data_IF_765577554701
#
_entry.id   IF_765577554701
#
_cell.length_a   1.000
_cell.length_b   1.000
_cell.length_c   1.000
_cell.angle_alpha   90.00
_cell.angle_beta   90.00
_cell.angle_gamma   90.00
#
_symmetry.space_group_name_H-M   'P 1'
#
loop_
_entity.id
_entity.type
_entity.pdbx_description
1 polymer ?
#
# COMPACT_ATOMS: atom_id res chain seq x y z
N UNK A 1 36.56 18.02 13.66
CA UNK A 1 35.92 17.59 14.19
C UNK A 1 35.11 19.46 13.81
N UNK A 2 34.10 19.33 12.49
CA UNK A 2 33.88 20.22 11.71
C UNK A 2 33.04 20.74 12.39
N UNK A 3 33.05 22.12 12.21
CA UNK A 3 32.17 23.13 13.08
C UNK A 3 31.41 23.75 12.12
N UNK A 4 29.77 23.54 12.12
CA UNK A 4 28.74 24.47 11.34
C UNK A 4 28.34 25.03 12.19
N UNK A 5 27.96 26.16 11.16
CA UNK A 5 26.88 27.47 11.43
C UNK A 5 25.91 26.68 10.63
N UNK A 6 24.53 26.93 11.90
CA UNK A 6 23.27 26.54 10.80
C UNK A 6 22.71 27.54 10.66
N UNK A 7 21.97 27.52 9.78
CA UNK A 7 20.55 28.78 8.61
C UNK A 7 19.82 27.35 7.99
N UNK A 8 18.62 27.73 8.53
CA UNK A 8 17.35 27.19 7.55
C UNK A 8 16.80 28.17 7.46
N UNK A 9 16.32 28.90 6.36
CA UNK A 9 15.45 29.53 5.11
C UNK A 9 13.96 29.16 5.39
N UNK A 10 13.28 30.01 5.58
CA UNK A 10 12.46 29.88 4.65
C UNK A 10 11.49 29.89 3.73
N UNK A 11 10.33 29.01 3.48
CA UNK A 11 10.03 27.91 2.08
C UNK A 11 10.96 27.05 1.96
N UNK A 12 12.02 26.72 2.40
CA UNK A 12 12.65 25.47 2.02
C UNK A 12 12.02 24.06 2.70
N UNK A 13 12.26 23.28 1.82
CA UNK A 13 11.45 21.48 1.95
C UNK A 13 12.05 21.03 3.65
N UNK A 14 10.79 21.06 4.62
CA UNK A 14 11.35 20.58 5.53
C UNK A 14 11.22 18.70 5.80
N UNK A 15 12.24 18.46 5.78
CA UNK A 15 12.74 16.60 5.74
C UNK A 15 12.76 16.93 7.33
N UNK A 16 13.43 17.35 8.09
CA UNK A 16 13.98 17.21 9.63
C UNK A 16 13.44 18.32 10.31
N UNK A 17 13.30 17.78 12.09
CA UNK A 17 13.13 18.84 12.80
C UNK A 17 14.48 18.68 13.44
N UNK A 18 14.75 19.42 14.76
CA UNK A 18 16.08 19.51 15.47
C UNK A 18 15.66 20.12 17.08
N UNK A 19 16.51 19.24 17.95
CA UNK A 19 16.21 19.80 19.33
C UNK A 19 17.42 20.12 19.58
N UNK A 20 17.32 21.35 20.13
CA UNK A 20 18.81 22.23 20.64
C UNK A 20 19.73 21.47 22.25
N UNK A 21 20.51 20.44 21.59
CA UNK A 21 21.23 20.31 22.85
C UNK A 21 21.80 20.96 23.52
N UNK A 22 22.50 21.93 22.36
CA UNK A 22 23.62 22.58 23.04
C UNK A 22 23.99 24.06 22.37
N UNK A 23 23.59 25.58 22.69
CA UNK A 23 23.73 26.59 22.45
C UNK A 23 22.64 27.35 22.28
N UNK A 24 22.42 28.12 21.29
CA UNK A 24 21.49 29.24 21.10
C UNK A 24 21.15 29.44 19.50
N UNK A 25 20.41 29.30 18.80
CA UNK A 25 19.11 29.68 17.61
C UNK A 25 18.35 30.88 17.85
N UNK A 26 18.53 31.91 16.81
CA UNK A 26 17.65 32.98 16.64
C UNK A 26 16.22 32.76 15.60
N UNK A 27 15.41 33.33 15.94
CA UNK A 27 14.18 33.04 14.44
C UNK A 27 14.54 35.01 14.09
N UNK A 28 14.70 35.30 13.21
CA UNK A 28 15.30 36.06 12.07
C UNK A 28 14.30 36.50 11.05
N UNK A 29 14.53 37.95 10.49
CA UNK A 29 13.64 38.28 9.08
C UNK A 29 14.50 37.83 8.15
N UNK A 30 13.68 38.03 7.16
CA UNK A 30 14.10 37.73 5.82
C UNK A 30 15.65 38.58 5.45
N UNK A 31 15.37 39.46 5.71
CA UNK A 31 17.10 40.52 5.77
C UNK A 31 17.72 40.38 6.95
N UNK A 32 17.77 39.45 8.11
CA UNK A 32 18.91 38.90 9.18
C UNK A 32 18.59 40.08 10.00
N UNK A 33 18.19 41.13 9.92
CA UNK A 33 18.02 42.16 11.00
C UNK A 33 17.33 41.94 12.17
N UNK A 34 15.76 41.94 12.25
CA UNK A 34 15.03 41.67 12.93
C UNK A 34 15.20 40.63 13.86
N UNK A 35 15.26 40.13 14.77
CA UNK A 35 15.15 38.67 15.78
C UNK A 35 14.12 38.80 16.48
N UNK A 36 13.05 37.80 15.92
CA UNK A 36 11.79 37.82 16.67
C UNK A 36 11.79 36.80 18.12
N UNK A 37 12.21 35.67 18.05
CA UNK A 37 12.16 34.48 19.14
C UNK A 37 14.11 34.47 19.34
N UNK A 38 14.43 34.21 20.31
CA UNK A 38 16.08 33.28 20.69
C UNK A 38 15.20 31.98 21.40
N UNK A 39 15.70 30.65 21.08
CA UNK A 39 15.32 29.44 21.10
C UNK A 39 17.03 28.71 21.65
N UNK A 40 16.55 28.04 23.05
CA UNK A 40 17.30 27.84 23.69
C UNK A 40 17.59 26.43 23.91
N UNK A 41 18.48 25.72 24.65
CA UNK A 41 18.81 23.90 24.92
C UNK A 41 17.47 24.01 25.42
N UNK A 42 17.50 22.50 24.85
CA UNK A 42 16.02 21.74 24.92
C UNK A 42 14.81 22.35 24.32
N UNK A 43 14.82 23.61 23.65
CA UNK A 43 14.24 23.61 22.29
C UNK A 43 13.43 22.69 21.12
N UNK A 44 12.66 22.60 20.49
CA UNK A 44 12.29 22.05 19.51
C UNK A 44 11.92 23.15 18.73
N UNK A 45 12.59 22.99 17.27
CA UNK A 45 11.97 23.78 15.91
C UNK A 45 11.99 22.66 14.98
N UNK A 46 11.44 23.35 13.84
CA UNK A 46 10.96 22.35 12.41
C UNK A 46 10.21 21.86 12.39
N UNK A 47 8.84 21.50 13.30
CA UNK A 47 7.95 20.69 13.45
C UNK A 47 7.02 20.85 12.64
N UNK A 48 7.17 22.07 12.23
CA UNK A 48 5.59 22.31 12.11
C UNK A 48 5.71 21.72 10.23
N UNK A 49 7.17 21.67 9.64
CA UNK A 49 7.58 21.26 8.34
C UNK A 49 6.86 20.47 8.13
N UNK A 50 7.21 19.26 9.22
CA UNK A 50 7.32 17.56 8.86
C UNK A 50 6.14 17.33 9.79
N UNK A 51 5.18 17.87 10.72
CA UNK A 51 4.01 17.17 10.59
C UNK A 51 3.12 18.07 9.81
N UNK A 52 2.23 16.61 9.29
CA UNK A 52 1.15 17.07 7.79
C UNK A 52 -0.05 17.49 8.46
N UNK A 53 0.12 18.81 9.33
CA UNK A 53 -0.41 19.81 10.01
C UNK A 53 -1.56 20.15 9.09
N UNK A 54 -3.31 19.42 8.88
CA UNK A 54 -4.15 20.19 8.24
C UNK A 54 -4.55 21.21 8.22
N UNK A 55 -4.76 22.11 7.09
CA UNK A 55 -4.91 23.05 6.62
C UNK A 55 -3.73 24.51 6.59
N UNK A 56 -2.98 23.49 7.08
CA UNK A 56 -1.19 24.58 6.45
C UNK A 56 -1.54 24.88 5.33
N UNK A 57 -1.70 26.27 5.06
CA UNK A 57 -0.77 27.33 3.92
C UNK A 57 0.44 26.79 3.39
N UNK A 58 1.86 26.45 3.92
CA UNK A 58 2.44 26.44 4.39
C UNK A 58 3.33 25.16 3.11
N UNK A 59 2.70 23.66 3.93
CA UNK A 59 2.62 22.29 3.76
C UNK A 59 4.23 22.11 4.45
N UNK A 60 4.68 21.42 3.86
CA UNK A 60 6.08 20.83 4.19
C UNK A 60 7.49 21.62 4.22
N UNK A 61 7.11 22.74 3.74
CA UNK A 61 8.00 24.44 3.65
C UNK A 61 8.10 24.66 5.52
N UNK A 62 9.02 25.45 5.75
CA UNK A 62 9.93 25.80 6.63
C UNK A 62 9.12 27.02 6.55
N UNK A 63 8.91 27.32 7.34
CA UNK A 63 7.95 28.82 8.12
C UNK A 63 8.87 30.06 8.64
N UNK A 64 9.71 30.10 8.73
CA UNK A 64 10.78 30.62 9.54
C UNK A 64 12.25 30.79 9.32
N UNK A 65 12.95 31.95 8.99
CA UNK A 65 14.48 31.38 9.22
C UNK A 65 14.95 31.76 10.05
N UNK A 66 16.02 30.60 10.28
CA UNK A 66 16.91 30.48 11.79
C UNK A 66 18.03 30.47 11.33
N UNK A 67 18.76 31.23 12.21
CA UNK A 67 20.12 31.15 12.40
C UNK A 67 21.14 31.30 13.72
N UNK A 68 21.94 30.39 13.74
CA UNK A 68 22.45 30.04 14.59
C UNK A 68 23.17 31.05 15.35
N UNK A 69 23.38 31.54 16.87
CA UNK A 69 24.19 33.04 17.28
C UNK A 69 25.49 32.17 17.95
N UNK A 70 25.87 31.28 17.74
CA UNK A 70 27.44 30.63 18.11
C UNK A 70 27.31 28.88 17.62
N UNK A 71 28.22 28.45 17.89
CA UNK A 71 28.14 27.00 17.94
C UNK A 71 27.27 26.00 18.67
N UNK A 72 26.21 25.25 17.88
CA UNK A 72 25.13 25.04 18.51
C UNK A 72 25.19 23.32 18.18
N UNK A 73 24.64 22.78 19.12
CA UNK A 73 24.71 21.03 18.69
C UNK A 73 23.48 20.51 18.64
N UNK A 74 23.28 20.23 17.68
CA UNK A 74 21.55 19.70 17.07
C UNK A 74 21.67 18.39 17.30
N UNK A 75 20.17 17.68 18.19
CA UNK A 75 19.81 16.41 17.44
C UNK A 75 18.63 16.82 16.13
N UNK A 76 19.32 15.72 15.37
CA UNK A 76 18.23 16.01 13.89
C UNK A 76 17.43 14.47 13.91
N UNK A 77 16.06 14.88 14.06
CA UNK A 77 15.29 13.51 13.59
C UNK A 77 14.48 13.76 12.51
N UNK A 78 14.54 12.75 11.15
CA UNK A 78 13.67 12.59 10.08
C UNK A 78 12.60 12.44 10.56
N UNK A 79 12.19 13.14 9.46
CA UNK A 79 10.16 13.04 9.30
C UNK A 79 10.04 11.23 10.09
N UNK A 80 10.36 9.89 9.10
CA UNK A 80 9.76 8.74 9.38
C UNK A 80 10.62 8.52 10.82
N UNK A 81 11.67 8.81 11.26
CA UNK A 81 11.54 8.29 12.63
C UNK A 81 11.15 9.04 13.98
N UNK A 82 10.63 10.14 13.71
CA UNK A 82 9.66 11.31 14.39
C UNK A 82 8.26 10.39 14.65
N UNK A 83 7.91 9.82 13.25
CA UNK A 83 6.34 9.12 13.23
C UNK A 83 6.32 8.00 13.74
N UNK A 84 7.05 7.24 13.92
CA UNK A 84 7.43 5.90 14.59
C UNK A 84 7.53 6.70 16.23
N UNK A 85 8.42 7.16 16.72
CA UNK A 85 8.68 7.27 17.95
C UNK A 85 7.08 8.05 18.20
N UNK A 86 6.81 8.68 17.86
CA UNK A 86 5.04 9.35 17.49
C UNK A 86 3.77 8.60 18.13
N UNK A 87 3.86 7.39 17.54
CA UNK A 87 3.20 6.26 17.56
C UNK A 87 3.25 5.42 19.12
N UNK A 88 4.05 5.13 19.53
CA UNK A 88 4.98 4.91 21.24
C UNK A 88 4.56 6.20 22.06
N UNK A 89 4.82 7.02 21.50
CA UNK A 89 4.43 8.40 23.00
C UNK A 89 2.99 9.09 22.36
N UNK A 90 1.64 8.65 22.12
CA UNK A 90 0.73 9.74 22.18
C UNK A 90 0.61 10.66 22.37
N UNK A 91 0.57 11.39 23.67
CA UNK A 91 0.38 12.66 24.46
C UNK A 91 1.97 13.23 24.04
N UNK A 92 3.08 12.68 23.52
CA UNK A 92 3.72 13.77 22.92
C UNK A 92 3.56 14.25 21.57
N UNK A 93 2.85 13.54 20.90
CA UNK A 93 2.28 13.55 19.53
C UNK A 93 1.16 15.02 19.34
N UNK A 94 -0.02 14.86 20.39
CA UNK A 94 -0.99 15.47 20.58
C UNK A 94 -0.14 17.05 20.95
N UNK A 95 0.55 16.89 21.76
CA UNK A 95 1.17 17.80 22.66
C UNK A 95 2.04 18.55 21.33
N UNK A 96 2.43 17.93 20.59
CA UNK A 96 3.77 18.35 19.43
C UNK A 96 2.57 19.22 18.28
N UNK A 97 1.47 18.31 17.67
CA UNK A 97 0.89 19.29 17.14
C UNK A 97 0.07 20.22 17.48
N UNK A 98 -0.56 20.58 18.97
CA UNK A 98 -1.18 21.64 19.46
C UNK A 98 -0.51 22.70 19.47
N UNK A 99 0.83 22.45 19.76
CA UNK A 99 2.05 23.78 19.38
C UNK A 99 2.49 24.02 18.15
N UNK A 100 2.82 23.21 17.04
CA UNK A 100 2.61 23.31 15.40
C UNK A 100 1.18 24.14 15.66
N UNK A 101 0.12 23.91 15.63
CA UNK A 101 -1.06 24.50 15.24
C UNK A 101 -1.12 25.67 15.86
N UNK A 102 -0.69 26.30 17.32
CA UNK A 102 -0.62 27.44 17.61
C UNK A 102 0.09 28.45 16.76
N UNK A 103 1.38 27.64 16.74
CA UNK A 103 2.20 28.80 15.94
C UNK A 103 1.57 29.26 14.46
N UNK A 104 1.13 28.55 13.57
CA UNK A 104 0.68 28.37 12.66
C UNK A 104 -0.32 29.43 12.70
N UNK A 105 -1.46 29.49 13.68
CA UNK A 105 -2.19 30.60 14.02
C UNK A 105 -1.81 31.92 13.99
N UNK A 106 -0.96 31.80 14.79
CA UNK A 106 -0.31 33.17 15.59
C UNK A 106 0.38 33.68 13.69
N UNK A 107 0.74 33.22 12.99
CA UNK A 107 1.09 33.89 11.82
C UNK A 107 0.41 33.62 10.57
N UNK A 108 -0.85 33.66 11.05
CA UNK A 108 -2.11 33.96 10.13
C UNK A 108 -1.63 32.43 8.77
N UNK A 109 -1.48 31.75 9.40
CA UNK A 109 -0.92 30.39 8.02
C UNK A 109 -1.56 29.53 8.03
N UNK A 110 -2.60 28.99 9.45
CA UNK A 110 -3.90 28.23 9.25
C UNK A 110 -4.94 29.02 8.45
N UNK A 111 -5.50 27.58 7.67
CA UNK A 111 -7.17 27.57 7.26
C UNK A 111 -7.79 26.84 7.90
N UNK A 112 -8.64 27.15 9.19
CA UNK A 112 -9.63 27.09 10.16
C UNK A 112 -10.30 26.18 8.99
N UNK A 113 -11.06 26.40 8.06
CA UNK A 113 -11.80 26.08 7.30
C UNK A 113 -11.36 24.43 6.81
N UNK A 114 -10.48 24.86 6.12
CA UNK A 114 -9.58 23.36 5.59
C UNK A 114 -9.34 22.47 6.91
N UNK A 115 -8.76 23.28 8.09
CA UNK A 115 -8.45 22.46 8.95
C UNK A 115 -9.57 21.69 9.75
N UNK A 116 -10.85 22.01 9.47
CA UNK A 116 -12.11 21.51 10.01
C UNK A 116 -12.39 20.56 9.43
N UNK A 117 -12.57 20.60 7.69
CA UNK A 117 -12.79 19.72 7.14
C UNK A 117 -11.84 18.56 7.14
N UNK A 118 -10.60 18.78 7.04
CA UNK A 118 -10.10 17.46 7.03
C UNK A 118 -10.05 16.68 8.52
N UNK A 119 -10.62 17.13 9.55
CA UNK A 119 -10.84 16.83 10.67
C UNK A 119 -12.14 15.91 11.05
N UNK A 120 -13.06 16.30 10.01
CA UNK A 120 -14.39 15.91 9.62
C UNK A 120 -14.01 14.56 8.78
N UNK A 121 -13.11 14.61 8.05
CA UNK A 121 -12.65 13.20 7.14
C UNK A 121 -11.89 12.34 7.74
N UNK A 122 -11.24 12.66 8.84
CA UNK A 122 -10.55 12.09 9.68
C UNK A 122 -10.97 11.36 10.09
N UNK A 123 -12.13 12.13 10.88
CA UNK A 123 -13.37 11.75 12.20
C UNK A 123 -14.09 10.01 11.32
N UNK A 124 -14.13 10.48 10.08
CA UNK A 124 -14.72 9.92 9.16
C UNK A 124 -14.27 8.40 8.43
N UNK A 125 -12.79 8.41 9.02
CA UNK A 125 -12.04 7.20 8.49
C UNK A 125 -12.54 5.65 9.11
N UNK A 126 -12.23 5.61 10.31
CA UNK A 126 -12.65 4.91 11.34
C UNK A 126 -14.43 4.13 10.60
N UNK A 127 -15.39 4.80 10.19
CA UNK A 127 -16.70 4.07 9.31
C UNK A 127 -16.35 3.62 8.27
N UNK A 128 -15.61 4.22 7.11
CA UNK A 128 -15.52 3.99 5.99
C UNK A 128 -14.15 2.59 6.25
N UNK A 129 -13.58 2.22 7.23
CA UNK A 129 -12.65 1.26 7.54
C UNK A 129 -13.60 0.37 7.73
N UNK A 130 -14.31 0.19 8.77
CA UNK A 130 -15.38 -0.91 9.45
C UNK A 130 -16.42 -1.25 7.91
N UNK A 131 -16.45 -0.41 7.17
CA UNK A 131 -17.70 -0.53 5.67
C UNK A 131 -16.84 -1.28 4.71
N UNK A 132 -15.44 -1.01 4.69
CA UNK A 132 -14.11 -2.27 4.09
C UNK A 132 -14.20 -3.52 4.35
N UNK A 133 -14.16 -3.48 5.69
CA UNK A 133 -13.82 -4.78 6.34
C UNK A 133 -15.17 -5.60 6.60
N UNK A 134 -16.36 -5.04 6.58
CA UNK A 134 -17.60 -5.76 5.88
C UNK A 134 -18.18 -5.97 4.77
N UNK A 135 -17.45 -5.17 3.77
CA UNK A 135 -17.53 -6.01 2.34
C UNK A 135 -15.92 -6.57 1.96
N UNK A 136 -15.61 -7.33 2.88
CA UNK A 136 -14.23 -7.97 2.19
C UNK A 136 -15.05 -9.17 3.10
N UNK A 137 -15.63 -9.62 4.30
CA UNK A 137 -16.28 -10.64 4.48
C UNK A 137 -17.52 -10.85 3.53
N UNK A 138 -18.36 -10.21 3.33
CA UNK A 138 -19.20 -10.82 2.49
C UNK A 138 -18.34 -11.36 1.07
N UNK A 139 -17.53 -10.57 0.51
CA UNK A 139 -16.50 -11.35 -0.20
C UNK A 139 -15.86 -12.70 -0.58
N UNK A 140 -15.45 -12.76 1.16
CA UNK A 140 -14.67 -14.08 1.71
C UNK A 140 -15.84 -15.52 1.26
N UNK A 141 -17.06 -14.97 2.34
CA UNK A 141 -18.61 -15.69 2.19
C UNK A 141 -18.74 -16.36 0.54
N UNK A 142 -18.69 -15.36 -0.25
CA UNK A 142 -18.94 -15.40 -1.51
C UNK A 142 -18.01 -16.17 -2.69
N UNK A 143 -16.78 -16.24 -1.94
CA UNK A 143 -15.81 -16.94 -2.69
C UNK A 143 -15.31 -18.36 -1.51
N UNK A 144 -15.88 -18.59 -0.89
CA UNK A 144 -16.01 -19.54 0.24
C UNK A 144 -17.45 -20.71 -0.70
N UNK A 145 -18.21 -20.15 -1.03
CA UNK A 145 -19.87 -20.94 -1.39
C UNK A 145 -18.96 -21.28 -3.21
N UNK A 146 -18.67 -20.18 -3.89
CA UNK A 146 -18.16 -20.39 -5.18
C UNK A 146 -17.14 -21.43 -5.18
N UNK A 147 -16.11 -21.94 -3.96
CA UNK A 147 -15.38 -22.74 -4.65
C UNK A 147 -16.20 -24.51 -3.75
N UNK A 148 -16.70 -23.93 -3.14
CA UNK A 148 -17.54 -25.12 -2.50
C UNK A 148 -18.60 -25.71 -4.20
N UNK A 149 -19.06 -25.04 -4.75
CA UNK A 149 -19.11 -24.80 -5.77
C UNK A 149 -18.72 -25.44 -6.92
N UNK A 150 -17.54 -24.68 -6.98
CA UNK A 150 -16.44 -25.96 -8.39
C UNK A 150 -16.16 -27.24 -7.57
N UNK A 151 -15.58 -27.33 -6.24
CA UNK A 151 -15.47 -28.72 -6.35
C UNK A 151 -16.39 -29.86 -6.25
N UNK A 152 -17.35 -29.30 -6.09
CA UNK A 152 -18.98 -30.34 -6.15
C UNK A 152 -18.79 -30.62 -7.74
N UNK A 153 -19.05 -29.70 -8.55
CA UNK A 153 -19.04 -29.72 -10.21
C UNK A 153 -17.78 -30.42 -10.61
N UNK A 154 -16.60 -30.34 -9.85
CA UNK A 154 -15.33 -30.77 -10.72
C UNK A 154 -15.10 -32.90 -9.94
N UNK A 155 -15.92 -32.93 -8.49
CA UNK A 155 -16.07 -34.10 -8.40
C UNK A 155 -17.26 -35.01 -9.17
N UNK A 156 -18.11 -34.68 -9.65
CA UNK A 156 -19.32 -34.69 -10.38
C UNK A 156 -18.78 -34.88 -12.02
N UNK A 157 -17.91 -34.24 -12.33
CA UNK A 157 -17.55 -34.11 -13.61
C UNK A 157 -16.56 -35.44 -13.33
N UNK A 158 -15.50 -35.63 -12.47
CA UNK A 158 -14.80 -36.73 -12.31
C UNK A 158 -15.68 -38.17 -12.42
N UNK A 159 -17.08 -38.32 -11.82
CA UNK A 159 -17.34 -39.20 -11.82
C UNK A 159 -18.58 -39.85 -13.10
N UNK A 160 -18.77 -38.86 -13.70
CA UNK A 160 -19.21 -38.91 -15.14
C UNK A 160 -18.12 -38.94 -16.17
N UNK A 161 -17.01 -39.00 -16.19
CA UNK A 161 -16.11 -39.45 -17.30
C UNK A 161 -15.47 -40.84 -16.44
N UNK A 162 -15.57 -41.45 -15.16
CA UNK A 162 -14.97 -42.53 -15.01
C UNK A 162 -16.31 -43.63 -15.48
N UNK A 163 -17.51 -42.91 -15.43
CA UNK A 163 -18.54 -43.79 -16.53
C UNK A 163 -17.70 -43.99 -17.61
N UNK A 164 -18.12 -42.97 -18.23
CA UNK A 164 -17.69 -43.06 -19.70
C UNK A 164 -16.72 -43.89 -20.18
N UNK A 165 -15.42 -43.67 -19.32
CA UNK A 165 -14.50 -44.53 -19.83
C UNK A 165 -14.87 -46.09 -19.26
N UNK A 166 -15.35 -46.12 -18.47
CA UNK A 166 -16.31 -47.82 -18.21
C UNK A 166 -16.56 -48.32 -19.27
N UNK A 167 -17.68 -47.45 -19.46
CA UNK A 167 -18.81 -48.31 -20.84
C UNK A 167 -17.72 -47.99 -22.36
N UNK A 168 -16.77 -47.00 -22.62
CA UNK A 168 -16.10 -47.21 -23.48
C UNK A 168 -15.49 -48.36 -23.45
N UNK A 169 -14.45 -49.09 -22.36
CA UNK A 169 -14.02 -50.18 -22.26
C UNK A 169 -14.55 -51.47 -22.00
N UNK A 170 -15.60 -51.40 -21.81
CA UNK A 170 -16.70 -52.24 -22.17
C UNK A 170 -16.56 -52.66 -23.53
N UNK A 171 -17.46 -51.83 -24.31
CA UNK A 171 -17.70 -51.45 -25.22
C UNK A 171 -16.31 -52.27 -26.40
N UNK A 172 -15.34 -51.82 -25.83
CA UNK A 172 -14.05 -52.49 -26.58
C UNK A 172 -13.79 -53.73 -26.33
N UNK A 173 -13.73 -54.34 -25.63
CA UNK A 173 -14.15 -55.77 -25.01
C UNK A 173 -14.84 -56.64 -25.95
N UNK A 174 -16.50 -56.00 -26.07
CA UNK A 174 -17.76 -56.58 -26.75
C UNK A 174 -17.17 -57.01 -28.21
N UNK A 175 -16.25 -55.70 -28.46
CA UNK A 175 -16.18 -55.70 -29.76
C UNK A 175 -14.67 -56.47 -30.92
N UNK A 176 -13.91 -57.50 -29.58
CA UNK A 176 -13.16 -57.91 -29.95
C UNK A 176 -13.59 -59.50 -29.54
N UNK A 177 -14.86 -59.96 -29.24
CA UNK A 177 -14.93 -61.41 -28.85
C UNK A 177 -16.00 -61.68 -29.77
N UNK A 178 -16.25 -61.09 -30.96
CA UNK A 178 -17.54 -60.96 -31.65
C UNK A 178 -16.81 -61.75 -33.12
N UNK A 179 -15.21 -61.39 -33.33
CA UNK A 179 -14.60 -62.10 -34.60
C UNK A 179 -14.68 -63.28 -34.92
N UNK A 180 -15.86 -63.69 -36.29
CA UNK A 180 -15.64 -65.26 -36.63
C UNK A 180 -14.75 -65.99 -37.06
N UNK A 181 -14.00 -66.62 -36.53
CA UNK A 181 -13.06 -67.92 -37.02
C UNK A 181 -13.33 -68.42 -38.55
N UNK A 182 -13.06 -67.96 -39.75
CA UNK A 182 -12.69 -68.10 -40.84
C UNK A 182 -12.34 -69.82 -41.15
N UNK A 183 -13.25 -70.89 -41.05
CA UNK A 183 -12.62 -71.85 -41.85
C UNK A 183 -12.88 -72.16 -43.30
N UNK A 184 -11.17 -72.07 -44.09
CA UNK A 184 -11.74 -72.16 -45.39
C UNK A 184 -11.65 -73.39 -46.12
N UNK A 185 -12.67 -73.34 -46.75
CA UNK A 185 -12.72 -74.30 -48.26
C UNK A 185 -12.74 -73.78 -49.58
N UNK A 186 -11.37 -73.69 -50.13
CA UNK A 186 -11.50 -73.28 -51.90
C UNK A 186 -11.09 -74.57 -52.79
N UNK A 187 -12.03 -74.97 -53.05
CA UNK A 187 -11.92 -76.17 -54.33
C UNK A 187 -12.63 -75.62 -55.40
N UNK A 188 -12.52 -74.71 -56.59
CA UNK A 188 -12.44 -75.52 -57.72
C UNK A 188 -11.03 -74.67 -59.06
N UNK A 189 -10.58 -75.34 -59.61
CA UNK A 189 -9.96 -75.38 -60.61
C UNK A 189 -10.73 -74.86 -62.06
N UNK A 190 -10.23 -74.14 -62.85
CA UNK A 190 -10.63 -74.01 -64.03
C UNK A 190 -10.84 -72.50 -64.60
N UNK A 191 -9.75 -71.95 -65.68
CA UNK A 191 -9.50 -71.58 -67.00
C UNK A 191 -10.76 -71.14 -67.65
N UNK A 192 -10.40 -69.59 -68.04
CA UNK A 192 -10.91 -68.83 -69.46
C UNK A 192 -10.16 -67.62 -69.86
N UNK A 193 -9.39 -67.70 -70.65
CA UNK A 193 -8.57 -66.36 -71.13
C UNK A 193 -9.27 -64.86 -71.89
N UNK A 194 -8.80 -64.44 -71.79
CA UNK A 194 -9.72 -62.63 -72.32
C UNK A 194 -8.58 -62.10 -73.35
N UNK A 195 -8.76 -62.69 -74.68
CA UNK A 195 -7.96 -61.97 -75.58
C UNK A 195 -9.50 -61.37 -76.47
N UNK A 196 -9.16 -60.43 -77.19
CA UNK A 196 -8.22 -58.90 -77.56
C UNK A 196 -9.59 -57.94 -77.91
N UNK A 197 -8.89 -56.93 -78.32
CA UNK A 197 -8.76 -56.31 -78.95
C UNK A 197 -8.15 -54.79 -79.26
N UNK A 198 -6.92 -53.99 -79.47
CA UNK A 198 -6.45 -53.41 -80.19
C UNK A 198 -6.18 -51.50 -79.66
#
# INVERSE_FOLDING_TARGET
MTYYLFEFYLGDIGKEMYIIKRGRLSVVSDDGTKIFVTLEEGSVFGEISILNIPGSKTGNRRTANIRSVGYSDLFCLTKQDLWEVLAEYPSARDTLIERGKAHLRKDNLLDEEAAQLAQQDEAAIPEKVARLEGNIDNLETRLARLMGEYTSNMASLGQRLQTVERLAEQRRTTLIDDKPSRKNTLDVTGIGTHDDDV
#
